data_IF_551159432242
#
_entry.id   IF_551159432242
#
_cell.length_a   1.000
_cell.length_b   1.000
_cell.length_c   1.000
_cell.angle_alpha   90.00
_cell.angle_beta   90.00
_cell.angle_gamma   90.00
#
_symmetry.space_group_name_H-M   'P 1'
#
loop_
_entity.id
_entity.type
_entity.pdbx_description
1 polymer ?
#
# COMPACT_ATOMS: atom_id res chain seq x y z
N UNK A 1 27.52 16.14 6.64
CA UNK A 1 26.68 15.42 4.91
C UNK A 1 25.90 16.58 4.95
N UNK A 2 25.43 16.80 3.61
CA UNK A 2 24.65 17.58 3.18
C UNK A 2 23.11 16.82 2.89
N UNK A 3 22.19 17.42 4.16
CA UNK A 3 21.09 17.00 4.13
C UNK A 3 19.75 17.45 3.14
N UNK A 4 20.21 18.41 2.79
CA UNK A 4 18.89 19.42 2.11
C UNK A 4 19.53 19.72 0.96
N UNK A 5 19.29 19.79 -0.58
CA UNK A 5 19.61 20.37 -1.44
C UNK A 5 18.55 20.69 -2.36
N UNK A 6 18.29 21.09 -3.10
CA UNK A 6 17.52 22.18 -4.56
C UNK A 6 18.71 22.20 -5.44
N UNK A 7 18.22 21.35 -6.38
CA UNK A 7 18.67 21.86 -7.93
C UNK A 7 16.95 22.51 -8.82
N UNK A 8 18.00 23.53 -9.45
CA UNK A 8 17.03 23.62 -10.89
C UNK A 8 18.12 24.11 -11.59
N UNK A 9 17.33 23.67 -12.74
CA UNK A 9 17.20 23.96 -14.24
C UNK A 9 16.74 25.42 -14.67
N UNK A 10 17.54 26.42 -14.75
CA UNK A 10 17.31 27.61 -15.21
C UNK A 10 16.97 27.57 -16.74
N UNK A 11 15.52 27.65 -17.09
CA UNK A 11 15.19 27.46 -18.48
C UNK A 11 15.35 28.73 -18.73
N UNK A 12 15.01 29.06 -20.27
CA UNK A 12 14.74 30.36 -20.79
C UNK A 12 13.95 31.14 -20.30
N UNK A 13 13.02 30.76 -19.86
CA UNK A 13 11.93 31.90 -19.62
C UNK A 13 11.88 32.06 -17.93
N UNK A 14 13.08 31.73 -17.22
CA UNK A 14 13.03 32.31 -15.97
C UNK A 14 14.67 33.35 -15.85
N UNK A 15 15.22 33.77 -16.93
CA UNK A 15 16.05 34.76 -17.17
C UNK A 15 15.90 36.23 -17.14
N UNK A 16 16.46 36.82 -15.86
CA UNK A 16 15.90 38.17 -16.06
C UNK A 16 16.30 38.93 -17.58
N UNK A 17 15.77 39.95 -17.59
CA UNK A 17 15.96 40.86 -19.23
C UNK A 17 17.44 40.73 -19.45
N UNK A 18 18.28 41.16 -18.04
CA UNK A 18 19.45 41.85 -18.33
C UNK A 18 20.66 40.01 -18.78
N UNK A 19 20.22 38.95 -18.09
CA UNK A 19 20.84 37.87 -18.14
C UNK A 19 20.31 37.39 -19.89
N UNK A 20 19.57 37.47 -20.10
CA UNK A 20 18.83 37.02 -21.78
C UNK A 20 19.57 38.01 -23.05
N UNK A 21 20.02 39.34 -22.13
CA UNK A 21 20.57 40.66 -23.03
C UNK A 21 22.57 39.80 -22.90
N UNK A 22 23.02 39.63 -22.15
CA UNK A 22 23.96 38.93 -21.90
C UNK A 22 24.35 37.61 -22.87
N UNK A 23 23.37 36.96 -22.67
CA UNK A 23 23.37 35.87 -23.66
C UNK A 23 23.64 35.67 -24.57
N UNK A 24 22.34 36.89 -25.54
CA UNK A 24 22.48 37.82 -26.61
C UNK A 24 24.16 37.90 -27.20
N UNK A 25 24.79 38.51 -26.43
CA UNK A 25 26.20 39.09 -26.46
C UNK A 25 26.92 38.54 -26.53
N UNK A 26 26.93 37.31 -25.30
CA UNK A 26 28.15 36.76 -25.50
C UNK A 26 28.09 34.90 -26.11
N UNK A 27 27.11 34.66 -26.52
CA UNK A 27 26.96 33.48 -27.32
C UNK A 27 26.33 32.27 -25.67
N UNK A 28 25.35 31.28 -26.41
CA UNK A 28 25.38 30.16 -25.26
C UNK A 28 26.54 29.43 -24.92
N UNK A 29 26.58 29.86 -23.66
CA UNK A 29 27.70 28.80 -23.05
C UNK A 29 27.15 28.49 -21.55
N UNK A 30 26.37 27.52 -21.02
CA UNK A 30 26.00 26.42 -19.69
C UNK A 30 24.68 27.28 -19.45
N UNK A 31 23.64 26.16 -19.41
CA UNK A 31 22.36 26.01 -18.48
C UNK A 31 23.77 25.75 -17.35
N UNK A 32 22.96 26.72 -16.07
CA UNK A 32 23.45 27.56 -15.39
C UNK A 32 22.85 26.32 -14.00
N UNK A 33 22.87 25.42 -14.22
CA UNK A 33 22.45 24.42 -13.11
C UNK A 33 22.71 25.67 -11.63
N UNK A 34 21.57 26.13 -11.42
CA UNK A 34 22.21 26.59 -9.81
C UNK A 34 21.76 25.63 -8.50
N UNK A 35 23.03 25.27 -8.26
CA UNK A 35 22.86 24.43 -6.94
C UNK A 35 22.47 24.88 -5.27
N UNK A 36 21.24 25.01 -4.83
CA UNK A 36 21.49 25.96 -3.58
C UNK A 36 20.95 24.18 -2.70
N UNK A 37 22.16 24.72 -1.77
CA UNK A 37 22.58 23.67 -0.95
C UNK A 37 22.20 24.20 0.90
N UNK A 38 21.79 23.33 1.65
CA UNK A 38 22.13 23.61 3.04
C UNK A 38 22.71 22.54 3.78
N UNK A 39 23.65 22.54 4.85
CA UNK A 39 23.91 21.59 5.21
C UNK A 39 23.25 21.46 6.76
N UNK A 40 22.53 20.55 6.75
CA UNK A 40 22.23 20.87 8.36
C UNK A 40 23.01 20.36 9.71
N UNK A 41 22.58 20.88 10.62
CA UNK A 41 23.56 21.38 12.02
C UNK A 41 23.09 20.04 12.68
N UNK A 42 22.25 19.41 12.35
CA UNK A 42 22.10 17.71 12.84
C UNK A 42 22.53 16.64 12.79
N UNK A 43 22.81 15.69 13.83
CA UNK A 43 23.52 14.77 13.56
C UNK A 43 22.43 13.60 13.71
N UNK A 44 22.90 12.25 13.22
CA UNK A 44 21.35 11.50 13.00
C UNK A 44 21.93 10.59 12.13
N UNK A 45 21.23 9.32 12.19
CA UNK A 45 21.49 7.81 11.65
C UNK A 45 20.29 7.77 10.05
N UNK A 46 20.83 7.65 9.33
CA UNK A 46 19.43 7.37 8.01
C UNK A 46 18.86 6.32 8.93
N UNK A 47 17.43 6.31 8.80
CA UNK A 47 16.40 5.38 8.98
C UNK A 47 15.30 4.55 7.80
N UNK A 48 15.03 5.47 6.90
CA UNK A 48 14.57 5.72 5.86
C UNK A 48 14.51 6.57 4.72
N UNK A 49 14.63 6.40 3.57
CA UNK A 49 14.66 6.98 2.27
C UNK A 49 12.94 7.10 1.56
N UNK A 50 12.56 8.28 1.14
CA UNK A 50 11.34 8.01 0.14
C UNK A 50 11.61 8.77 -0.77
N UNK A 51 11.14 8.25 -2.17
CA UNK A 51 11.71 8.91 -3.37
C UNK A 51 10.23 9.18 -4.19
N UNK A 52 10.06 10.37 -4.54
CA UNK A 52 8.99 10.91 -5.08
C UNK A 52 9.07 11.27 -6.64
N UNK A 53 8.76 10.91 -7.65
CA UNK A 53 9.31 10.95 -8.95
C UNK A 53 8.20 11.47 -9.90
N UNK A 54 8.22 12.85 -10.77
CA UNK A 54 7.53 13.02 -11.26
C UNK A 54 6.69 12.01 -12.75
N UNK A 55 5.24 12.06 -13.01
CA UNK A 55 4.96 11.15 -13.72
C UNK A 55 5.61 11.31 -15.15
N UNK A 56 5.98 10.42 -15.87
CA UNK A 56 6.92 10.32 -17.47
C UNK A 56 8.22 10.27 -17.10
N UNK A 57 8.36 10.81 -15.91
CA UNK A 57 9.75 10.57 -16.45
C UNK A 57 10.48 9.13 -15.44
N UNK A 58 11.89 9.00 -16.49
CA UNK A 58 12.81 8.08 -16.41
C UNK A 58 12.99 7.67 -14.83
N UNK A 59 13.14 6.44 -14.65
CA UNK A 59 13.75 6.13 -12.86
C UNK A 59 14.84 5.60 -13.14
N UNK A 60 15.94 5.38 -12.32
CA UNK A 60 16.58 5.27 -11.57
C UNK A 60 16.57 3.60 -11.10
N UNK A 61 17.48 2.74 -11.68
CA UNK A 61 17.98 1.70 -10.93
C UNK A 61 17.83 1.66 -9.47
N UNK A 62 18.00 2.80 -8.32
CA UNK A 62 18.07 2.92 -7.01
C UNK A 62 16.49 3.25 -6.63
N UNK A 63 15.72 4.27 -7.35
CA UNK A 63 14.16 4.65 -7.15
C UNK A 63 13.54 3.43 -7.52
N UNK A 64 13.83 2.36 -8.75
CA UNK A 64 13.25 1.12 -8.62
C UNK A 64 13.55 0.96 -7.40
N UNK A 65 14.38 0.43 -7.01
CA UNK A 65 14.84 -0.62 -5.96
C UNK A 65 14.30 -0.34 -4.26
N UNK A 66 13.87 0.94 -4.25
CA UNK A 66 13.37 1.94 -3.27
C UNK A 66 11.57 1.46 -3.55
N UNK A 67 11.12 1.55 -4.97
CA UNK A 67 9.59 1.38 -5.29
C UNK A 67 9.46 -0.06 -4.41
N UNK A 68 10.28 -1.03 -5.32
CA UNK A 68 9.85 -2.44 -5.29
C UNK A 68 10.01 -2.88 -3.57
N UNK A 69 10.53 -2.28 -2.86
CA UNK A 69 11.00 -2.29 -1.18
C UNK A 69 9.41 -1.89 -0.95
N UNK A 70 9.13 -0.41 -1.45
CA UNK A 70 7.52 0.02 -0.81
C UNK A 70 6.43 -0.90 -1.27
N UNK A 71 6.76 -1.13 -2.32
CA UNK A 71 5.35 -2.73 -2.72
C UNK A 71 5.51 -3.56 -2.22
N UNK A 72 6.28 -4.22 -2.40
CA UNK A 72 6.80 -5.31 -0.99
C UNK A 72 6.15 -5.30 0.39
N UNK A 73 6.88 -4.70 0.96
CA UNK A 73 5.67 -3.93 2.28
C UNK A 73 4.44 -3.69 2.18
N UNK A 74 4.09 -3.27 1.28
CA UNK A 74 2.54 -2.21 1.50
C UNK A 74 1.75 -4.01 1.19
N UNK A 75 2.54 -5.10 -0.16
CA UNK A 75 1.76 -6.09 -0.12
C UNK A 75 1.83 -6.83 0.98
N UNK A 76 3.00 -6.87 1.80
CA UNK A 76 2.96 -7.75 3.57
C UNK A 76 1.90 -7.14 4.04
N UNK A 77 2.09 -5.83 3.82
CA UNK A 77 0.86 -5.26 5.22
C UNK A 77 -0.35 -5.64 5.04
N UNK A 78 -0.72 -5.65 3.68
CA UNK A 78 -2.20 -6.02 3.19
C UNK A 78 -2.46 -8.19 3.25
N UNK A 79 -1.42 -8.48 2.87
CA UNK A 79 -1.25 -9.81 3.45
C UNK A 79 -1.72 -10.55 5.13
N UNK A 80 -1.12 -9.61 5.87
CA UNK A 80 -1.12 -9.63 6.95
C UNK A 80 -2.07 -9.23 7.64
N UNK A 81 -2.82 -7.68 7.13
CA UNK A 81 -4.17 -7.13 7.56
C UNK A 81 -5.69 -8.60 7.03
N UNK A 82 -5.51 -9.28 5.95
CA UNK A 82 -6.54 -10.05 5.40
C UNK A 82 -6.30 -11.70 6.54
N UNK A 83 -4.87 -11.80 6.65
CA UNK A 83 -4.96 -12.92 7.23
C UNK A 83 -5.54 -12.63 9.06
N UNK A 84 -5.79 -11.28 9.83
CA UNK A 84 -6.06 -11.12 11.07
C UNK A 84 -7.40 -10.99 10.91
N UNK A 85 -7.73 -10.51 9.45
CA UNK A 85 -9.39 -10.66 9.60
C UNK A 85 -10.11 -12.11 9.24
N UNK A 86 -9.27 -12.86 8.45
CA UNK A 86 -9.65 -14.31 8.18
C UNK A 86 -9.72 -15.45 9.54
N UNK A 87 -8.86 -14.59 10.72
CA UNK A 87 -8.05 -15.33 12.44
C UNK A 87 -9.50 -14.91 13.15
N UNK A 88 -9.66 -13.31 12.89
CA UNK A 88 -10.97 -12.87 13.35
C UNK A 88 -12.29 -13.42 13.54
N UNK A 89 -12.53 -13.59 11.96
CA UNK A 89 -14.00 -14.29 11.81
C UNK A 89 -13.83 -15.73 12.02
N UNK A 90 -12.74 -16.43 11.72
CA UNK A 90 -12.90 -17.94 12.32
C UNK A 90 -12.95 -17.93 13.35
N UNK A 91 -12.64 -17.22 14.39
CA UNK A 91 -12.55 -17.40 15.67
C UNK A 91 -13.92 -16.74 16.19
N UNK A 92 -14.70 -16.29 15.50
CA UNK A 92 -16.11 -15.39 15.90
C UNK A 92 -16.91 -16.56 15.56
N UNK A 93 -16.53 -17.21 14.00
CA UNK A 93 -17.60 -18.08 13.91
C UNK A 93 -17.55 -19.61 14.85
N UNK A 94 -16.28 -20.09 15.47
CA UNK A 94 -16.27 -21.00 16.04
C UNK A 94 -16.79 -20.83 17.04
N UNK A 95 -16.86 -19.86 17.65
CA UNK A 95 -17.73 -19.32 19.18
C UNK A 95 -18.88 -19.58 19.02
N UNK A 96 -19.82 -18.99 17.69
CA UNK A 96 -20.82 -18.84 17.85
C UNK A 96 -21.47 -20.49 17.10
N UNK A 97 -20.87 -20.77 16.66
CA UNK A 97 -21.10 -22.69 15.86
C UNK A 97 -20.82 -23.80 17.04
N UNK A 98 -20.17 -23.55 18.18
CA UNK A 98 -19.72 -24.31 18.96
C UNK A 98 -20.89 -25.21 20.16
N UNK A 99 -21.07 -26.03 20.16
CA UNK A 99 -22.08 -27.31 20.53
C UNK A 99 -23.20 -26.84 19.77
N UNK A 100 -23.82 -26.30 18.96
CA UNK A 100 -24.27 -26.65 18.00
C UNK A 100 -24.59 -27.92 16.55
N UNK A 101 -25.90 -28.17 16.15
CA UNK A 101 -26.03 -29.24 15.54
C UNK A 101 -25.98 -28.72 13.98
N UNK A 102 -24.79 -29.90 13.52
CA UNK A 102 -24.99 -29.44 12.02
C UNK A 102 -25.89 -29.93 11.27
N UNK A 103 -26.68 -29.45 10.50
CA UNK A 103 -27.42 -29.58 9.47
C UNK A 103 -27.08 -30.49 8.02
N UNK A 104 -26.21 -29.40 7.39
CA UNK A 104 -25.39 -29.59 6.19
C UNK A 104 -24.36 -28.90 6.53
N UNK A 105 -23.06 -29.25 5.41
CA UNK A 105 -21.99 -28.47 5.36
C UNK A 105 -20.34 -29.89 5.07
N UNK A 106 -19.64 -29.54 4.82
CA UNK A 106 -18.32 -29.81 4.38
C UNK A 106 -17.76 -30.88 5.33
N UNK A 107 -17.18 -32.18 5.19
CA UNK A 107 -17.14 -32.86 6.20
C UNK A 107 -17.32 -32.68 7.69
N UNK A 108 -19.09 -32.69 7.41
CA UNK A 108 -19.93 -32.73 9.33
C UNK A 108 -21.22 -33.59 8.30
N UNK A 109 -21.35 -34.42 9.31
CA UNK A 109 -22.67 -35.40 8.92
C UNK A 109 -24.01 -35.07 10.03
N UNK A 110 -25.18 -34.91 9.08
CA UNK A 110 -25.77 -34.40 9.51
C UNK A 110 -26.79 -34.75 11.07
N UNK A 111 -26.85 -33.73 12.09
CA UNK A 111 -27.31 -34.23 13.43
C UNK A 111 -26.17 -34.10 14.23
N UNK A 112 -24.55 -34.05 13.59
CA UNK A 112 -23.10 -33.75 14.60
C UNK A 112 -23.44 -32.64 15.13
N UNK A 113 -22.93 -32.75 16.39
CA UNK A 113 -22.81 -31.53 17.77
C UNK A 113 -21.34 -31.14 17.23
N UNK A 114 -20.91 -29.99 16.67
CA UNK A 114 -20.10 -29.62 16.46
C UNK A 114 -18.78 -29.08 18.09
N UNK A 115 -17.86 -29.50 17.88
CA UNK A 115 -16.83 -29.52 18.81
C UNK A 115 -15.28 -28.11 18.80
N UNK A 116 -15.50 -27.91 19.42
CA UNK A 116 -13.99 -26.44 19.03
C UNK A 116 -12.99 -27.63 18.38
N UNK A 117 -12.68 -28.56 19.03
CA UNK A 117 -11.38 -28.47 18.00
C UNK A 117 -11.77 -29.08 16.38
N UNK A 118 -12.94 -29.50 16.67
CA UNK A 118 -13.03 -29.81 14.66
C UNK A 118 -13.39 -28.73 14.30
N UNK A 119 -14.26 -27.44 14.50
CA UNK A 119 -13.76 -26.46 13.75
C UNK A 119 -12.87 -25.73 13.41
N UNK A 120 -12.01 -25.67 15.06
CA UNK A 120 -10.69 -25.35 14.37
C UNK A 120 -10.05 -26.05 13.42
N UNK A 121 -10.32 -27.18 13.04
CA UNK A 121 -9.12 -27.56 11.57
C UNK A 121 -9.36 -27.28 10.87
N UNK A 122 -10.65 -26.53 10.19
CA UNK A 122 -12.29 -26.11 9.24
C UNK A 122 -10.94 -25.03 8.63
N UNK A 123 -11.03 -24.87 7.20
CA UNK A 123 -10.78 -23.64 6.89
C UNK A 123 -12.09 -22.93 6.61
N UNK A 124 -11.78 -21.92 6.56
CA UNK A 124 -13.03 -20.29 6.78
C UNK A 124 -14.10 -20.71 5.58
N UNK A 125 -13.76 -21.19 4.86
CA UNK A 125 -15.19 -21.44 3.50
C UNK A 125 -15.64 -22.80 4.01
N UNK A 126 -14.94 -23.76 4.41
CA UNK A 126 -15.96 -24.84 5.09
C UNK A 126 -16.53 -24.48 6.22
N UNK A 127 -16.04 -23.76 7.02
CA UNK A 127 -17.27 -23.01 8.57
C UNK A 127 -18.15 -22.49 7.21
N UNK A 128 -18.17 -21.57 6.42
CA UNK A 128 -19.38 -20.81 5.55
C UNK A 128 -20.10 -21.54 5.01
N UNK A 129 -19.91 -22.70 4.96
CA UNK A 129 -20.51 -23.84 4.23
C UNK A 129 -21.13 -24.41 5.05
N UNK A 130 -20.83 -24.58 6.39
CA UNK A 130 -21.76 -25.09 7.93
C UNK A 130 -23.63 -24.36 8.00
N UNK A 131 -24.63 -25.31 7.92
CA UNK A 131 -25.85 -24.89 8.45
C UNK A 131 -26.03 -25.45 9.46
N UNK A 132 -26.78 -24.81 10.63
CA UNK A 132 -27.72 -25.29 11.83
C UNK A 132 -28.80 -25.53 11.37
N UNK A 133 -29.42 -26.01 12.72
CA UNK A 133 -31.19 -25.51 13.01
C UNK A 133 -31.54 -24.99 13.27
N UNK A 134 -30.79 -23.88 13.70
CA UNK A 134 -31.11 -22.43 14.13
C UNK A 134 -30.82 -21.40 12.75
N UNK A 135 -32.07 -20.80 12.48
CA UNK A 135 -32.28 -19.76 11.50
C UNK A 135 -31.44 -18.48 11.33
N UNK A 136 -31.52 -17.89 13.08
CA UNK A 136 -30.78 -16.99 13.28
C UNK A 136 -29.47 -16.97 13.06
N UNK A 137 -28.66 -18.18 13.40
CA UNK A 137 -27.56 -18.59 13.16
C UNK A 137 -26.87 -18.65 11.89
N UNK A 138 -27.64 -19.28 11.06
CA UNK A 138 -27.22 -19.44 9.95
C UNK A 138 -27.26 -17.71 8.90
N UNK A 139 -28.37 -17.27 9.15
CA UNK A 139 -27.83 -15.65 8.82
C UNK A 139 -27.53 -14.90 8.94
N UNK A 140 -26.61 -15.07 10.52
CA UNK A 140 -25.56 -14.73 10.71
C UNK A 140 -23.90 -14.85 10.21
N UNK A 141 -24.30 -16.48 9.61
CA UNK A 141 -23.09 -16.71 8.77
C UNK A 141 -22.86 -16.10 7.62
N UNK A 142 -24.27 -16.35 7.18
CA UNK A 142 -24.16 -15.66 5.94
C UNK A 142 -23.83 -14.05 5.89
N UNK A 143 -24.31 -13.00 6.76
CA UNK A 143 -23.97 -11.63 7.08
C UNK A 143 -22.48 -11.39 7.06
N UNK A 144 -21.82 -12.18 7.86
CA UNK A 144 -20.59 -12.45 8.02
C UNK A 144 -19.98 -12.91 6.91
N UNK A 145 -20.38 -13.38 6.15
CA UNK A 145 -19.87 -13.94 5.00
C UNK A 145 -19.32 -12.87 3.95
N UNK A 146 -20.58 -12.18 3.58
CA UNK A 146 -20.94 -11.00 2.77
C UNK A 146 -19.87 -10.06 3.45
N UNK A 147 -19.99 -9.75 4.91
CA UNK A 147 -18.79 -8.68 4.99
C UNK A 147 -17.21 -9.18 5.35
N UNK A 148 -16.72 -9.88 5.04
CA UNK A 148 -15.55 -11.13 4.96
C UNK A 148 -15.25 -10.59 3.87
N UNK A 149 -15.94 -11.25 2.85
CA UNK A 149 -15.65 -11.21 1.44
C UNK A 149 -15.71 -9.21 0.73
N UNK A 150 -16.66 -8.57 1.44
CA UNK A 150 -16.37 -7.14 1.12
C UNK A 150 -15.00 -6.47 1.85
N UNK A 151 -14.85 -6.66 3.18
CA UNK A 151 -13.18 -6.42 3.64
C UNK A 151 -12.23 -7.09 2.69
N UNK A 152 -12.02 -7.88 1.88
CA UNK A 152 -11.22 -8.94 1.72
C UNK A 152 -10.79 -8.11 0.01
N UNK A 153 -11.87 -7.41 -0.34
CA UNK A 153 -12.14 -6.73 -1.66
C UNK A 153 -11.91 -5.55 -1.53
N UNK A 154 -11.83 -4.60 -0.33
CA UNK A 154 -11.71 -3.06 0.10
C UNK A 154 -10.24 -3.57 0.14
N UNK A 155 -9.62 -4.13 0.79
CA UNK A 155 -8.06 -4.99 1.05
C UNK A 155 -7.48 -4.70 -0.10
N UNK A 156 -8.07 -5.36 -0.96
CA UNK A 156 -7.44 -5.24 -2.17
C UNK A 156 -7.57 -4.15 -3.05
N UNK A 157 -8.64 -3.64 -3.15
CA UNK A 157 -8.76 -2.37 -4.19
C UNK A 157 -7.83 -1.10 -3.35
N UNK A 158 -7.25 -0.95 -2.28
CA UNK A 158 -6.95 -0.40 -1.31
C UNK A 158 -4.70 -0.63 -1.94
N UNK A 159 -4.90 -1.89 -1.54
CA UNK A 159 -3.54 -1.87 -2.20
C UNK A 159 -3.41 -1.56 -3.71
N UNK A 160 -4.06 -2.12 -4.51
CA UNK A 160 -3.81 -1.75 -6.02
C UNK A 160 -3.95 -0.40 -6.43
N UNK A 161 -4.79 0.62 -5.72
CA UNK A 161 -4.63 2.02 -5.36
C UNK A 161 -3.15 1.98 -5.42
N UNK A 162 -2.78 2.21 -4.12
CA UNK A 162 -1.30 2.33 -3.82
C UNK A 162 -0.02 2.23 -4.68
N UNK A 163 -0.31 0.74 -5.48
CA UNK A 163 0.53 0.12 -6.10
C UNK A 163 0.48 1.47 -7.84
N UNK A 164 -0.82 1.18 -7.92
CA UNK A 164 -0.92 2.52 -9.14
C UNK A 164 -0.26 3.83 -8.84
N UNK A 165 -0.70 4.50 -7.79
CA UNK A 165 0.15 5.32 -7.55
C UNK A 165 1.61 5.67 -7.15
N UNK A 166 2.44 3.86 -7.16
CA UNK A 166 3.75 4.39 -6.63
C UNK A 166 4.63 4.36 -7.93
N UNK A 167 3.37 3.37 -9.45
CA UNK A 167 3.62 2.90 -10.46
C UNK A 167 3.97 4.59 -10.93
N UNK A 168 2.51 5.08 -10.87
CA UNK A 168 2.29 5.96 -12.08
C UNK A 168 3.70 7.09 -12.00
N UNK A 169 3.62 7.49 -10.86
CA UNK A 169 4.49 8.64 -9.88
C UNK A 169 3.57 9.79 -9.28
N UNK A 170 4.53 10.82 -9.00
CA UNK A 170 3.73 11.61 -8.74
C UNK A 170 3.28 12.89 -8.98
N UNK A 171 2.05 13.97 -9.14
CA UNK A 171 2.02 15.08 -9.48
C UNK A 171 2.75 16.05 -8.28
N UNK A 172 3.86 16.36 -8.92
CA UNK A 172 4.72 17.47 -8.43
C UNK A 172 4.74 18.89 -9.03
N UNK A 173 4.98 19.70 -8.07
CA UNK A 173 5.00 21.17 -8.63
C UNK A 173 5.77 21.27 -9.68
N UNK A 174 5.53 22.11 -10.39
CA UNK A 174 6.10 22.61 -11.94
C UNK A 174 7.49 23.11 -12.08
N UNK A 175 8.23 22.45 -12.29
CA UNK A 175 9.46 22.51 -12.57
C UNK A 175 10.75 21.24 -11.54
N UNK A 176 9.43 20.91 -10.68
CA UNK A 176 9.85 19.56 -10.13
C UNK A 176 9.96 18.13 -10.71
N UNK A 177 10.99 17.31 -10.72
CA UNK A 177 11.12 16.21 -11.57
C UNK A 177 10.98 15.26 -10.17
N UNK A 178 12.11 15.24 -9.14
CA UNK A 178 12.10 14.32 -8.35
C UNK A 178 12.07 15.02 -6.88
N UNK A 179 11.86 14.51 -5.56
CA UNK A 179 11.70 14.65 -4.39
C UNK A 179 12.16 13.51 -3.83
N UNK A 180 13.23 13.60 -3.08
CA UNK A 180 14.17 12.56 -2.15
C UNK A 180 13.43 12.79 -0.48
N UNK A 181 12.96 12.24 0.16
CA UNK A 181 13.07 12.62 2.06
C UNK A 181 13.56 11.42 2.44
N UNK A 182 14.68 12.30 3.51
CA UNK A 182 15.51 11.16 4.74
C UNK A 182 15.58 11.37 5.61
#
# INVERSE_FOLDING_TARGET
DMLVGKITLKGETQLSPEEKLLRAIFGEKASDVKDTSQRSSSKGTVIGVEVFTRDGVEKDERTQAIEQDHLDQSKKNADDEAAVVERATKTRLCELLKSKKAVKGNGVKKGEVLSAEKLESFKLNDIFSLRTDTETINNVIEETEISYKQYIKDIKSRFEEKKAKIIRGHDLAPGVIKIVKV
#
